data_IF_173664342294
#
_entry.id   IF_173664342294
#
_cell.length_a   1.000
_cell.length_b   1.000
_cell.length_c   1.000
_cell.angle_alpha   90.00
_cell.angle_beta   90.00
_cell.angle_gamma   90.00
#
_symmetry.space_group_name_H-M   'P 1'
#
loop_
_entity.id
_entity.type
_entity.pdbx_description
1 polymer ?
#
# COMPACT_ATOMS: atom_id res chain seq x y z
N UNK A 1 10.89 -11.55 -19.72
CA UNK A 1 10.12 -10.71 -20.72
C UNK A 1 10.89 -9.67 -20.83
N UNK A 2 11.10 -8.90 -21.82
CA UNK A 2 11.45 -7.59 -22.24
C UNK A 2 10.79 -6.61 -21.98
N UNK A 3 11.75 -5.35 -21.00
CA UNK A 3 11.22 -4.17 -20.66
C UNK A 3 10.56 -3.51 -21.81
N UNK A 4 9.23 -2.70 -22.15
CA UNK A 4 9.13 -2.28 -22.19
C UNK A 4 9.82 -0.23 -22.12
N UNK A 5 10.55 0.57 -23.13
CA UNK A 5 10.70 1.96 -22.65
C UNK A 5 9.34 2.90 -22.71
N UNK A 6 8.99 3.89 -21.54
CA UNK A 6 8.42 4.51 -21.45
C UNK A 6 9.15 6.30 -21.12
N UNK A 7 8.33 7.17 -21.36
CA UNK A 7 8.96 8.19 -21.18
C UNK A 7 8.19 9.00 -20.19
N UNK A 8 9.36 9.44 -19.19
CA UNK A 8 8.24 10.59 -18.18
C UNK A 8 8.93 11.50 -18.14
N UNK A 9 8.12 12.76 -17.82
CA UNK A 9 8.30 14.29 -17.79
C UNK A 9 8.53 14.24 -16.07
N UNK A 10 9.88 15.01 -15.87
CA UNK A 10 10.74 15.25 -15.27
C UNK A 10 11.01 17.02 -14.88
N UNK A 11 10.56 18.06 -14.18
CA UNK A 11 11.22 18.80 -14.11
C UNK A 11 12.96 18.79 -14.18
N UNK A 12 13.58 19.94 -14.92
CA UNK A 12 14.83 20.58 -15.41
C UNK A 12 16.05 19.77 -13.28
N UNK A 13 15.18 21.19 -12.46
CA UNK A 13 15.17 20.98 -11.53
C UNK A 13 16.01 19.65 -10.72
N UNK A 14 14.63 18.48 -11.05
CA UNK A 14 14.59 17.40 -10.57
C UNK A 14 15.49 16.40 -11.16
N UNK A 15 16.31 16.53 -12.16
CA UNK A 15 17.40 15.59 -12.47
C UNK A 15 18.57 15.45 -11.68
N UNK A 16 18.91 16.28 -11.19
CA UNK A 16 20.31 15.73 -10.06
C UNK A 16 19.50 14.78 -9.16
N UNK A 17 18.36 15.69 -8.11
CA UNK A 17 17.58 14.34 -7.16
C UNK A 17 17.06 12.70 -8.18
N UNK A 18 17.00 12.94 -9.39
CA UNK A 18 16.73 11.80 -9.82
C UNK A 18 17.57 10.53 -10.27
N UNK A 19 19.66 11.35 -10.25
CA UNK A 19 20.34 10.53 -10.70
C UNK A 19 21.01 10.19 -9.29
N UNK A 20 20.73 10.96 -8.63
CA UNK A 20 21.66 11.15 -6.80
C UNK A 20 20.67 9.53 -6.00
N UNK A 21 19.31 9.79 -6.55
CA UNK A 21 17.86 8.36 -5.87
C UNK A 21 18.93 7.08 -6.46
N UNK A 22 18.72 7.18 -8.25
CA UNK A 22 19.16 6.18 -8.69
C UNK A 22 20.09 5.49 -8.58
N UNK A 23 21.39 6.28 -8.24
CA UNK A 23 22.79 5.90 -7.49
C UNK A 23 23.03 5.28 -6.21
N UNK A 24 21.73 5.73 -5.81
CA UNK A 24 21.69 5.38 -4.15
C UNK A 24 21.05 3.92 -4.27
N UNK A 25 19.59 3.97 -5.08
CA UNK A 25 18.80 3.10 -4.61
C UNK A 25 18.91 1.97 -6.05
N UNK A 26 19.01 2.16 -7.27
CA UNK A 26 19.14 1.57 -8.55
C UNK A 26 20.39 1.39 -8.78
N UNK A 27 21.69 1.51 -8.47
CA UNK A 27 23.02 1.51 -8.76
C UNK A 27 22.78 1.84 -9.69
N UNK A 28 22.80 3.08 -9.96
CA UNK A 28 22.90 4.36 -11.28
C UNK A 28 22.10 4.19 -12.44
N UNK A 29 21.00 3.11 -12.46
CA UNK A 29 20.30 2.78 -13.26
C UNK A 29 18.61 2.97 -12.69
N UNK A 30 18.22 4.13 -13.86
CA UNK A 30 16.52 4.92 -13.46
C UNK A 30 15.94 4.15 -13.66
N UNK A 31 15.88 3.19 -14.11
CA UNK A 31 15.08 2.23 -14.72
C UNK A 31 14.40 1.37 -13.50
N UNK A 32 15.92 1.05 -12.78
CA UNK A 32 15.68 -0.07 -11.75
C UNK A 32 15.43 0.42 -10.70
N UNK A 33 16.02 1.94 -10.19
CA UNK A 33 15.31 2.92 -9.36
C UNK A 33 13.93 2.73 -9.58
N UNK A 34 13.22 3.10 -10.44
CA UNK A 34 11.70 3.06 -10.70
C UNK A 34 11.17 1.90 -10.03
N UNK A 35 11.36 0.32 -10.44
CA UNK A 35 11.36 -0.42 -9.96
C UNK A 35 11.36 -0.64 -8.52
N UNK A 36 12.51 -0.40 -7.83
CA UNK A 36 12.38 -0.35 -6.47
C UNK A 36 11.30 0.75 -5.61
N UNK A 37 11.56 1.65 -6.31
CA UNK A 37 10.10 2.92 -6.08
C UNK A 37 9.08 2.29 -6.12
N UNK A 38 8.68 1.78 -7.04
CA UNK A 38 7.08 0.96 -7.30
C UNK A 38 7.10 -0.02 -6.49
N UNK A 39 8.14 -0.76 -5.94
CA UNK A 39 7.65 -2.01 -5.15
C UNK A 39 7.45 -1.13 -3.67
N UNK A 40 8.05 -0.36 -3.29
CA UNK A 40 7.82 0.43 -1.76
C UNK A 40 6.26 1.38 -2.19
N UNK A 41 6.28 1.74 -3.18
CA UNK A 41 5.15 2.32 -2.98
C UNK A 41 3.39 1.32 -2.91
N UNK A 42 4.03 0.40 -3.72
CA UNK A 42 2.81 -0.76 -3.84
C UNK A 42 2.49 -1.23 -2.40
N UNK A 43 3.62 -1.21 -1.67
CA UNK A 43 3.40 -1.60 -0.16
C UNK A 43 2.80 -0.33 0.51
N UNK A 44 3.09 0.75 0.24
CA UNK A 44 1.96 2.14 0.94
C UNK A 44 0.71 1.72 0.92
N UNK A 45 0.66 1.54 -0.62
CA UNK A 45 -0.96 1.25 -1.13
C UNK A 45 -1.52 0.58 -0.61
N UNK A 46 -1.13 -0.64 -0.29
CA UNK A 46 -1.90 -2.09 0.58
C UNK A 46 -2.24 -1.71 1.73
N UNK A 47 -1.17 -1.07 2.52
CA UNK A 47 -1.26 -0.81 4.24
C UNK A 47 -2.50 0.46 3.97
N UNK A 48 -2.66 1.33 3.04
CA UNK A 48 -3.59 2.73 3.04
C UNK A 48 -4.85 1.67 2.70
N UNK A 49 -4.88 0.70 1.70
CA UNK A 49 -5.87 0.10 1.18
C UNK A 49 -6.89 -0.79 2.69
N UNK A 50 -6.17 -1.17 3.67
CA UNK A 50 -6.26 -2.15 5.02
C UNK A 50 -6.71 -1.08 5.49
N UNK A 51 -6.22 -0.04 6.22
CA UNK A 51 -6.76 0.68 6.68
C UNK A 51 -8.37 1.54 6.74
N UNK A 52 -7.89 2.08 5.13
CA UNK A 52 -9.63 2.32 4.84
C UNK A 52 -10.78 1.29 4.79
N UNK A 53 -10.04 -0.03 4.68
CA UNK A 53 -11.24 -1.19 4.66
C UNK A 53 -11.61 -1.15 6.45
N UNK A 54 -10.42 -0.81 7.23
CA UNK A 54 -11.01 -1.25 8.29
C UNK A 54 -11.78 0.05 9.32
N UNK A 55 -11.75 0.50 8.06
CA UNK A 55 -12.21 1.66 8.81
C UNK A 55 -13.62 1.73 8.61
N UNK A 56 -13.90 1.62 7.26
CA UNK A 56 -15.32 1.54 6.53
C UNK A 56 -15.78 0.05 6.77
N UNK A 57 -15.43 -0.88 7.83
CA UNK A 57 -15.89 -1.62 8.87
C UNK A 57 -16.31 -1.75 10.43
N UNK A 58 -15.63 -0.28 11.11
CA UNK A 58 -15.71 0.06 11.84
C UNK A 58 -17.15 1.06 11.36
N UNK A 59 -17.21 1.86 10.66
CA UNK A 59 -18.49 2.45 10.48
C UNK A 59 -19.60 1.77 10.50
N UNK A 60 -19.58 0.53 9.32
CA UNK A 60 -20.62 -0.43 9.07
C UNK A 60 -21.17 -0.93 10.66
N UNK A 61 -20.03 -1.36 10.96
CA UNK A 61 -20.63 -1.80 13.31
C UNK A 61 -20.84 -0.94 13.67
N UNK A 62 -21.09 1.11 13.26
CA UNK A 62 -21.77 1.29 13.95
C UNK A 62 -20.65 1.71 15.19
N UNK A 63 -19.48 1.86 15.14
CA UNK A 63 -18.19 2.06 16.08
C UNK A 63 -17.98 0.59 16.68
N UNK A 64 -19.20 -0.38 16.66
CA UNK A 64 -19.00 -1.12 17.68
C UNK A 64 -17.62 -2.39 17.55
N UNK A 65 -16.65 -2.28 18.41
CA UNK A 65 -15.28 -3.03 18.67
C UNK A 65 -16.08 -4.19 19.56
N UNK A 66 -16.44 -5.33 18.93
CA UNK A 66 -16.55 -6.32 19.58
C UNK A 66 -15.24 -7.44 20.55
N UNK A 67 -15.68 -7.23 21.34
CA UNK A 67 -14.65 -8.20 22.67
C UNK A 67 -14.54 -9.40 21.63
N UNK A 68 -13.78 -10.79 22.43
CA UNK A 68 -13.48 -11.70 22.18
C UNK A 68 -14.95 -12.36 22.27
N UNK A 69 -15.13 -12.19 23.71
CA UNK A 69 -16.48 -12.61 24.79
C UNK A 69 -17.88 -12.70 24.12
N UNK A 70 -17.92 -11.50 23.91
CA UNK A 70 -19.14 -10.79 22.68
C UNK A 70 -19.31 -11.41 21.44
N UNK A 71 -18.39 -11.52 20.64
CA UNK A 71 -17.95 -12.46 19.55
C UNK A 71 -18.74 -13.86 19.41
N UNK A 72 -17.71 -14.28 20.40
CA UNK A 72 -18.24 -15.71 21.36
C UNK A 72 -20.09 -15.95 21.25
N UNK A 73 -20.04 -15.16 22.11
CA UNK A 73 -21.79 -14.95 22.26
C UNK A 73 -22.44 -15.44 20.73
N UNK A 74 -21.94 -14.07 20.27
CA UNK A 74 -22.89 -14.13 18.73
C UNK A 74 -23.01 -15.18 18.24
N UNK A 75 -21.51 -16.60 18.18
CA UNK A 75 -21.61 -16.97 17.43
C UNK A 75 -22.88 -18.20 18.17
N UNK A 76 -22.63 -18.54 19.35
CA UNK A 76 -23.54 -19.17 20.05
C UNK A 76 -24.97 -19.17 20.06
N UNK A 77 -25.44 -17.77 19.91
CA UNK A 77 -26.83 -17.19 19.42
C UNK A 77 -27.35 -17.68 17.94
N UNK A 78 -26.36 -17.61 16.94
CA UNK A 78 -26.24 -17.83 15.35
C UNK A 78 -26.41 -19.51 15.46
N UNK A 79 -25.78 -19.94 15.84
CA UNK A 79 -25.82 -21.97 15.80
C UNK A 79 -27.03 -22.59 16.24
N UNK A 80 -28.07 -21.72 17.02
CA UNK A 80 -29.18 -22.05 17.51
C UNK A 80 -30.38 -22.15 16.58
N UNK A 81 -30.49 -21.51 15.84
CA UNK A 81 -31.52 -21.27 14.51
C UNK A 81 -31.84 -22.45 13.38
#
# INVERSE_FOLDING_TARGET
>A
MAARPISFAVEETDVPLLQELADAFGGGNRSEFLRVAMKEFKKKLRVQQMNDLHAEMLEERGGKVYTTEETLKLIEDLGTS
#
